data_IF_858509606706
#
_entry.id   IF_858509606706
#
_cell.length_a   1.000
_cell.length_b   1.000
_cell.length_c   1.000
_cell.angle_alpha   90.00
_cell.angle_beta   90.00
_cell.angle_gamma   90.00
#
_symmetry.space_group_name_H-M   'P 1'
#
loop_
_entity.id
_entity.type
_entity.pdbx_description
1 polymer ?
#
# COMPACT_ATOMS: atom_id res chain seq x y z
N UNK A 1 -10.11 -8.60 -1.37
CA UNK A 1 -9.99 -7.61 -1.35
C UNK A 1 -10.78 -6.37 -1.70
N UNK A 2 -11.43 -5.97 -2.38
CA UNK A 2 -12.11 -4.89 -3.64
C UNK A 2 -11.86 -3.57 -3.13
N UNK A 3 -10.73 -2.90 -4.41
CA UNK A 3 -9.92 -1.63 -4.41
C UNK A 3 -10.50 -1.35 -5.05
N UNK A 4 -11.45 0.20 -5.66
CA UNK A 4 -12.03 0.64 -6.45
C UNK A 4 -11.42 1.89 -6.36
N UNK A 5 -10.93 2.74 -6.36
CA UNK A 5 -9.85 3.82 -6.38
C UNK A 5 -9.14 4.62 -5.64
N UNK A 6 -7.91 4.89 -6.08
CA UNK A 6 -6.60 5.25 -5.69
C UNK A 6 -6.49 6.73 -5.99
N UNK A 7 -6.10 7.32 -5.43
CA UNK A 7 -5.59 8.69 -5.17
C UNK A 7 -3.85 9.02 -4.62
N UNK A 8 -3.02 9.28 -5.36
CA UNK A 8 -1.48 9.98 -4.57
C UNK A 8 -1.63 11.71 -4.78
N UNK A 9 -1.58 12.32 -3.79
CA UNK A 9 -1.67 13.88 -3.54
C UNK A 9 -0.17 13.98 -3.32
N UNK A 10 0.52 15.41 -3.63
CA UNK A 10 1.87 16.11 -3.50
C UNK A 10 1.57 16.88 -2.70
N UNK A 11 1.80 17.50 -1.25
CA UNK A 11 1.92 19.00 -0.94
C UNK A 11 3.39 19.70 -0.69
N UNK A 12 3.14 20.76 -0.03
CA UNK A 12 4.57 21.11 0.09
C UNK A 12 3.61 22.24 1.39
N UNK A 13 4.70 22.87 2.15
CA UNK A 13 4.04 24.01 3.73
C UNK A 13 3.06 25.04 3.07
N UNK A 14 1.99 24.86 3.82
CA UNK A 14 1.20 26.30 3.40
C UNK A 14 0.24 26.32 2.24
N UNK A 15 0.78 25.67 1.07
CA UNK A 15 0.11 25.18 0.05
C UNK A 15 -1.06 24.09 -0.36
N UNK A 16 -1.73 23.91 -1.66
CA UNK A 16 -2.44 23.12 -1.49
C UNK A 16 -1.82 21.71 -1.99
N UNK A 17 -2.72 20.59 -1.44
CA UNK A 17 -1.79 19.09 -2.36
C UNK A 17 -2.51 18.71 -3.86
N UNK A 18 -1.75 18.43 -4.34
CA UNK A 18 -1.81 18.36 -5.92
C UNK A 18 -2.29 17.08 -6.31
N UNK A 19 -2.99 16.45 -6.52
CA UNK A 19 -3.00 15.10 -7.26
C UNK A 19 -1.69 14.55 -8.49
N UNK A 20 -0.81 13.63 -8.21
CA UNK A 20 0.38 12.98 -9.14
C UNK A 20 0.20 11.98 -9.51
N UNK A 21 -0.99 11.34 -8.96
CA UNK A 21 -1.82 9.72 -9.43
C UNK A 21 -2.66 9.49 -9.29
N UNK A 22 -3.49 8.51 -9.76
CA UNK A 22 -4.70 8.15 -9.64
C UNK A 22 -5.02 6.63 -10.12
N UNK A 23 -6.14 5.64 -9.78
CA UNK A 23 -6.53 5.00 -10.52
C UNK A 23 -8.18 4.46 -10.04
N UNK A 24 -9.08 4.28 -11.39
CA UNK A 24 -10.66 4.07 -10.87
C UNK A 24 -10.87 2.69 -11.65
N UNK A 25 -10.98 1.75 -10.89
CA UNK A 25 -11.51 -0.10 -11.36
C UNK A 25 -12.82 0.43 -12.09
N UNK A 26 -13.66 1.20 -12.10
CA UNK A 26 -14.76 1.15 -12.77
C UNK A 26 -15.04 1.82 -13.97
N UNK A 27 -13.57 2.65 -14.23
CA UNK A 27 -13.36 3.41 -15.77
C UNK A 27 -12.76 2.35 -16.24
N UNK A 28 -11.84 1.93 -15.45
CA UNK A 28 -10.55 1.34 -16.31
C UNK A 28 -9.35 2.13 -16.86
N UNK A 29 -9.18 3.22 -15.18
CA UNK A 29 -8.28 4.15 -15.84
C UNK A 29 -6.71 4.41 -15.03
N UNK A 30 -5.72 4.12 -15.03
CA UNK A 30 -4.57 4.66 -14.39
C UNK A 30 -3.58 5.79 -14.66
N UNK A 31 -3.31 7.14 -13.93
CA UNK A 31 -2.27 7.84 -14.10
C UNK A 31 -1.17 7.54 -13.48
N UNK A 32 0.10 7.56 -14.08
CA UNK A 32 0.72 7.75 -12.74
C UNK A 32 0.80 6.66 -12.02
N UNK A 33 0.49 5.23 -12.29
CA UNK A 33 0.62 4.47 -11.45
C UNK A 33 0.57 2.84 -12.62
N UNK A 34 1.46 2.02 -12.11
CA UNK A 34 1.74 1.08 -12.44
C UNK A 34 1.18 -0.07 -10.98
N UNK A 35 0.78 -1.04 -11.47
CA UNK A 35 0.38 -2.02 -10.59
C UNK A 35 1.38 -3.59 -10.96
N UNK A 36 2.01 -4.05 -10.14
CA UNK A 36 3.34 -4.54 -10.31
C UNK A 36 2.87 -6.01 -8.63
N UNK A 37 3.48 -7.05 -9.12
CA UNK A 37 3.48 -8.33 -8.41
C UNK A 37 5.09 -8.58 -8.11
N UNK A 38 4.87 -9.55 -6.86
CA UNK A 38 6.75 -10.23 -6.42
C UNK A 38 6.65 -11.46 -7.01
N UNK A 39 5.70 -11.51 -8.72
CA UNK A 39 5.99 -12.88 -9.58
C UNK A 39 6.74 -13.35 -10.65
N UNK A 40 8.18 -11.99 -10.76
CA UNK A 40 9.39 -12.22 -11.49
C UNK A 40 10.83 -12.11 -10.53
N UNK A 41 10.46 -13.73 -9.56
CA UNK A 41 11.19 -14.04 -9.32
C UNK A 41 12.61 -14.79 -9.96
N UNK A 42 14.10 -14.02 -9.86
CA UNK A 42 15.04 -14.41 -10.16
C UNK A 42 15.91 -15.34 -8.92
N UNK A 43 15.79 -16.56 -9.19
CA UNK A 43 16.51 -17.53 -8.62
C UNK A 43 17.96 -17.47 -9.28
N UNK A 44 18.29 -17.30 -9.92
CA UNK A 44 19.73 -16.92 -10.66
C UNK A 44 20.92 -16.58 -9.87
N UNK A 45 20.50 -15.57 -8.84
CA UNK A 45 20.96 -14.69 -8.09
C UNK A 45 21.64 -13.36 -8.56
N UNK A 46 21.13 -13.19 -9.95
CA UNK A 46 21.00 -11.75 -10.66
C UNK A 46 20.77 -10.82 -9.54
N UNK A 47 21.39 -9.64 -9.92
CA UNK A 47 20.34 -8.38 -9.16
C UNK A 47 19.50 -8.06 -9.89
N UNK A 48 18.37 -8.73 -9.66
CA UNK A 48 16.89 -8.46 -10.78
C UNK A 48 15.80 -7.86 -10.10
N UNK A 49 14.82 -7.19 -10.30
CA UNK A 49 13.17 -7.05 -9.33
C UNK A 49 12.74 -7.94 -9.49
N UNK A 50 12.34 -8.47 -7.67
CA UNK A 50 11.07 -9.77 -7.73
C UNK A 50 10.04 -9.47 -8.38
N UNK A 51 9.94 -8.44 -8.65
CA UNK A 51 8.52 -7.56 -9.63
C UNK A 51 8.46 -7.69 -10.87
N UNK A 52 6.92 -7.84 -11.29
CA UNK A 52 6.92 -8.01 -12.51
C UNK A 52 5.09 -7.10 -12.67
N UNK A 53 4.74 -6.64 -13.66
CA UNK A 53 3.61 -6.23 -14.01
C UNK A 53 2.64 -7.29 -13.69
N UNK A 54 1.58 -6.67 -12.98
CA UNK A 54 0.61 -7.78 -12.53
C UNK A 54 -0.13 -7.74 -13.59
N UNK A 55 -1.05 -9.11 -13.83
CA UNK A 55 -2.42 -9.28 -14.16
C UNK A 55 -3.43 -8.68 -13.69
N UNK A 56 -4.37 -8.39 -14.61
CA UNK A 56 -5.77 -7.85 -14.22
C UNK A 56 -6.32 -7.80 -12.51
N UNK A 57 -6.19 -9.40 -12.46
CA UNK A 57 -6.71 -10.01 -10.76
C UNK A 57 -5.60 -10.38 -10.26
N UNK A 58 -4.22 -9.65 -10.63
CA UNK A 58 -3.48 -10.00 -9.42
C UNK A 58 -2.34 -11.33 -9.55
N UNK A 59 -2.91 -11.88 -10.33
CA UNK A 59 -2.70 -13.71 -9.92
C UNK A 59 -1.37 -14.06 -10.49
N UNK A 60 -0.73 -12.88 -11.83
CA UNK A 60 0.15 -13.52 -12.48
C UNK A 60 1.01 -12.32 -12.94
N UNK A 61 2.17 -12.47 -13.69
CA UNK A 61 2.73 -11.35 -14.52
C UNK A 61 2.39 -11.59 -15.83
N UNK A 62 2.30 -10.08 -16.40
CA UNK A 62 1.60 -9.28 -17.17
C UNK A 62 3.18 -8.87 -18.34
N UNK A 63 3.12 -8.73 -19.37
CA UNK A 63 4.08 -8.40 -20.17
C UNK A 63 4.17 -6.60 -20.44
N UNK A 64 3.45 -6.72 -20.16
CA UNK A 64 2.99 -4.60 -20.12
C UNK A 64 2.27 -4.33 -18.94
N UNK A 65 1.75 -2.95 -18.45
CA UNK A 65 1.97 -2.20 -17.59
C UNK A 65 0.25 -2.29 -17.79
N UNK A 66 -0.44 -3.31 -16.83
CA UNK A 66 -2.32 -3.26 -17.15
C UNK A 66 -2.57 -2.93 -15.50
N UNK A 67 -3.98 -2.18 -16.83
CA UNK A 67 -4.80 -1.88 -15.53
C UNK A 67 -5.85 -2.48 -14.50
N UNK A 68 -5.40 -2.75 -13.39
CA UNK A 68 -6.11 -3.63 -12.01
C UNK A 68 -7.30 -3.48 -12.33
N UNK A 69 -7.94 -4.71 -11.99
CA UNK A 69 -9.39 -5.19 -12.39
C UNK A 69 -10.10 -4.51 -10.62
N UNK A 70 -9.49 -4.36 -9.70
CA UNK A 70 -9.90 -3.85 -8.73
C UNK A 70 -10.16 -4.89 -7.26
N UNK A 71 -9.84 -6.15 -7.66
CA UNK A 71 -9.92 -7.56 -6.76
C UNK A 71 -8.80 -8.40 -6.48
N UNK A 72 -8.73 -8.26 -5.02
CA UNK A 72 -7.77 -9.19 -4.71
C UNK A 72 -8.55 -10.83 -4.15
N UNK A 73 -8.22 -12.13 -4.90
CA UNK A 73 -8.56 -13.36 -4.36
C UNK A 73 -7.64 -13.47 -3.38
N UNK A 74 -8.98 -14.13 -2.23
CA UNK A 74 -8.29 -14.71 -0.41
C UNK A 74 -6.97 -16.06 -1.42
N UNK A 75 -6.43 -16.47 -0.04
CA UNK A 75 -5.59 -17.29 -0.37
C UNK A 75 -5.71 -18.37 -0.09
N UNK A 76 -6.19 -19.59 -1.56
CA UNK A 76 -6.53 -21.16 -1.57
C UNK A 76 -6.23 -22.08 -0.09
N UNK A 77 -4.78 -21.98 -0.04
CA UNK A 77 -4.26 -22.66 1.15
C UNK A 77 -2.75 -22.28 1.45
N UNK A 78 -3.58 -21.68 3.06
CA UNK A 78 -2.50 -21.20 4.10
C UNK A 78 -1.08 -21.92 4.44
N UNK A 79 -1.18 -23.30 4.31
CA UNK A 79 0.13 -23.87 4.48
C UNK A 79 0.89 -24.02 3.72
N UNK A 80 1.33 -23.71 2.49
CA UNK A 80 1.80 -23.76 1.19
C UNK A 80 3.01 -22.28 1.92
N UNK A 81 4.32 -22.92 2.62
CA UNK A 81 5.58 -21.84 2.70
C UNK A 81 5.82 -21.74 1.16
N UNK A 82 5.73 -20.43 1.14
CA UNK A 82 7.23 -20.24 -0.09
C UNK A 82 6.13 -20.00 -1.57
N UNK A 83 5.00 -20.12 -1.53
CA UNK A 83 4.38 -20.20 -2.69
C UNK A 83 4.07 -18.77 -3.63
N UNK A 84 4.72 -17.90 -3.12
CA UNK A 84 4.52 -16.47 -4.16
C UNK A 84 3.21 -16.23 -3.89
N UNK A 85 2.88 -14.18 -4.42
CA UNK A 85 1.47 -14.10 -4.29
C UNK A 85 1.15 -14.93 -4.77
N UNK A 86 -0.58 -14.96 -4.92
CA UNK A 86 -1.66 -15.96 -5.40
C UNK A 86 -1.50 -17.42 -4.94
N UNK A 87 -2.32 -18.24 -5.54
CA UNK A 87 -3.09 -19.17 -5.39
C UNK A 87 -2.93 -20.06 -3.61
N UNK A 88 -1.66 -20.22 -3.68
CA UNK A 88 -1.78 -20.11 -2.00
C UNK A 88 -1.51 -19.44 -1.15
N UNK A 89 -0.69 -18.06 -1.18
CA UNK A 89 -0.79 -17.52 0.06
C UNK A 89 -1.49 -16.04 -0.54
N UNK A 90 -2.15 -15.69 -1.22
CA UNK A 90 -3.31 -14.99 -1.30
C UNK A 90 -2.80 -13.87 -2.74
N UNK A 91 -3.68 -13.49 -3.51
CA UNK A 91 -3.26 -12.55 -4.49
C UNK A 91 -2.81 -11.02 -3.80
N UNK A 92 -1.84 -10.67 -4.13
CA UNK A 92 -1.17 -9.31 -3.47
C UNK A 92 -0.78 -8.32 -5.20
N UNK A 93 -0.54 -7.03 -4.77
CA UNK A 93 0.07 -6.15 -5.70
C UNK A 93 0.74 -5.05 -4.77
N UNK A 94 1.23 -4.74 -5.57
CA UNK A 94 2.03 -3.55 -5.25
C UNK A 94 2.13 -2.12 -6.31
N UNK A 95 1.90 -1.16 -5.70
CA UNK A 95 1.44 -0.14 -6.74
C UNK A 95 3.00 0.73 -6.80
N UNK A 96 3.62 1.31 -7.54
CA UNK A 96 4.65 2.26 -7.81
C UNK A 96 4.04 3.46 -8.98
N UNK A 97 5.01 4.54 -9.02
CA UNK A 97 4.91 5.01 -10.21
C UNK A 97 5.25 4.85 -11.96
N UNK A 98 5.07 5.37 -12.79
CA UNK A 98 4.72 4.50 -13.78
C UNK A 98 6.45 5.64 -14.59
N UNK A 99 7.17 6.06 -13.60
CA UNK A 99 8.34 6.73 -13.89
C UNK A 99 9.54 5.20 -13.91
N UNK A 100 9.99 5.07 -15.00
CA UNK A 100 11.04 3.36 -14.51
C UNK A 100 12.03 3.89 -14.06
N UNK A 101 12.79 3.67 -13.34
CA UNK A 101 14.30 3.64 -12.73
C UNK A 101 15.66 4.23 -13.59
N UNK A 102 15.47 3.50 -14.81
CA UNK A 102 16.10 3.68 -16.38
C UNK A 102 16.16 4.71 -16.63
N UNK A 103 14.79 5.67 -16.48
CA UNK A 103 14.73 6.69 -17.59
C UNK A 103 15.11 7.99 -16.48
N UNK A 104 15.31 7.77 -15.34
CA UNK A 104 15.75 9.01 -14.62
C UNK A 104 17.08 8.67 -14.14
N UNK A 105 17.78 9.21 -13.06
CA UNK A 105 18.98 9.15 -12.24
C UNK A 105 19.14 8.07 -11.63
N UNK A 106 18.39 7.19 -12.05
CA UNK A 106 18.82 5.96 -11.23
C UNK A 106 17.60 5.55 -10.15
N UNK A 107 17.47 4.54 -9.47
CA UNK A 107 16.77 4.32 -8.09
C UNK A 107 17.82 3.56 -6.68
N UNK A 108 17.71 4.02 -6.05
CA UNK A 108 18.17 2.57 -5.05
C UNK A 108 18.24 1.53 -4.63
N UNK A 109 18.75 0.21 -4.68
CA UNK A 109 18.07 -0.95 -4.45
C UNK A 109 18.66 -1.79 -5.66
N UNK A 110 18.47 -3.05 -6.11
CA UNK A 110 18.49 -4.27 -7.19
C UNK A 110 17.26 -4.16 -8.13
N UNK A 111 17.90 -3.87 -9.69
CA UNK A 111 16.33 -4.00 -10.39
C UNK A 111 17.03 -4.23 -11.94
N UNK A 112 16.04 -5.17 -12.12
CA UNK A 112 16.16 -4.95 -14.23
C UNK A 112 15.46 -4.09 -14.36
N UNK A 113 14.81 -3.99 -15.64
CA UNK A 113 14.02 -2.97 -16.06
C UNK A 113 12.69 -2.87 -15.56
N UNK A 114 12.29 -3.48 -14.52
CA UNK A 114 11.16 -3.52 -13.35
C UNK A 114 11.49 -2.64 -12.33
N UNK A 115 12.27 -2.19 -12.45
CA UNK A 115 12.69 -1.21 -11.20
C UNK A 115 12.24 0.22 -11.28
N UNK A 116 10.78 0.71 -10.63
CA UNK A 116 10.01 1.72 -10.67
C UNK A 116 9.85 2.59 -9.33
N UNK A 117 9.91 3.97 -9.49
CA UNK A 117 10.01 5.35 -8.07
C UNK A 117 8.61 4.69 -7.44
N UNK A 118 9.20 4.81 -6.49
CA UNK A 118 7.88 4.96 -5.68
C UNK A 118 7.90 6.93 -5.28
N UNK A 119 6.61 7.13 -4.45
CA UNK A 119 6.38 8.52 -4.49
C UNK A 119 6.97 8.83 -3.37
N UNK A 120 8.42 10.12 -3.79
CA UNK A 120 9.06 10.44 -2.92
C UNK A 120 8.63 12.22 -1.86
N UNK A 121 9.66 12.45 -1.02
CA UNK A 121 9.36 13.64 -0.46
C UNK A 121 8.46 13.62 0.69
N UNK A 122 8.19 14.45 1.52
CA UNK A 122 7.63 13.93 2.89
C UNK A 122 6.39 14.34 3.44
N UNK A 123 6.11 15.27 2.03
CA UNK A 123 4.28 15.61 2.35
C UNK A 123 3.52 14.87 0.96
N UNK A 124 3.09 13.85 1.50
CA UNK A 124 2.54 12.89 0.63
C UNK A 124 1.38 12.26 1.37
N UNK A 125 0.25 12.03 0.54
CA UNK A 125 -1.49 11.70 0.33
C UNK A 125 -1.68 10.55 -0.09
N UNK A 126 -2.25 9.53 0.81
CA UNK A 126 -2.68 8.33 -0.18
C UNK A 126 -4.27 8.13 0.27
N UNK A 127 -5.34 8.24 -0.97
CA UNK A 127 -6.39 8.05 -0.41
C UNK A 127 -6.70 6.53 -1.38
N UNK A 128 -7.61 5.81 -0.68
CA UNK A 128 -7.41 4.52 -1.07
C UNK A 128 -9.14 4.02 -1.12
N UNK A 129 -10.00 3.79 -1.59
CA UNK A 129 -11.52 3.37 -1.76
C UNK A 129 -11.63 2.14 -1.77
N UNK A 130 -11.87 1.17 -0.64
CA UNK A 130 -11.56 -0.26 -0.39
C UNK A 130 -13.24 -0.85 0.34
N UNK A 131 -13.07 -1.83 -0.02
CA UNK A 131 -13.93 -3.23 0.63
C UNK A 131 -13.07 -4.34 1.05
N UNK A 132 -13.41 -4.50 2.52
CA UNK A 132 -12.44 -5.62 2.51
C UNK A 132 -13.12 -6.99 3.10
N UNK A 133 -14.02 -7.52 2.19
CA UNK A 133 -14.75 -8.89 2.36
C UNK A 133 -14.57 -9.56 2.53
N UNK A 134 -15.37 -10.67 3.97
CA UNK A 134 -14.64 -11.81 4.19
C UNK A 134 -14.41 -13.15 3.42
N UNK A 135 -13.08 -13.70 3.62
CA UNK A 135 -12.64 -14.54 2.57
C UNK A 135 -12.73 -15.59 3.12
N UNK A 136 -12.94 -16.64 2.40
CA UNK A 136 -13.44 -18.25 2.74
C UNK A 136 -12.74 -18.90 3.37
N UNK A 137 -10.64 -18.84 3.35
CA UNK A 137 -9.52 -19.15 4.32
C UNK A 137 -9.04 -18.68 4.83
N UNK A 138 -7.51 -17.87 4.84
CA UNK A 138 -7.23 -17.16 5.13
C UNK A 138 -7.32 -15.34 5.69
N UNK A 139 -8.38 -15.09 4.85
CA UNK A 139 -9.54 -13.96 5.26
C UNK A 139 -8.52 -12.70 6.22
N UNK A 140 -7.37 -13.08 5.53
CA UNK A 140 -6.27 -11.41 6.18
C UNK A 140 -6.02 -10.17 5.36
N UNK A 141 -6.74 -9.63 4.73
CA UNK A 141 -6.97 -8.51 3.86
C UNK A 141 -5.92 -7.37 4.78
N UNK A 142 -5.32 -6.64 3.72
CA UNK A 142 -4.22 -5.56 4.28
C UNK A 142 -3.76 -4.52 3.12
N UNK A 143 -3.94 -3.61 3.52
CA UNK A 143 -3.34 -2.45 2.85
C UNK A 143 -1.90 -1.84 3.54
N UNK A 144 -1.37 -1.58 3.33
CA UNK A 144 0.33 -1.54 3.71
C UNK A 144 1.37 -1.01 3.07
N UNK A 145 2.38 -0.47 3.62
CA UNK A 145 3.46 0.60 2.92
C UNK A 145 4.64 0.31 3.15
N UNK A 146 5.62 0.27 1.69
CA UNK A 146 7.05 -0.55 2.38
C UNK A 146 7.75 0.86 1.79
N UNK A 147 9.09 1.09 1.84
CA UNK A 147 10.31 1.59 2.03
C UNK A 147 10.05 1.03 -0.04
N UNK A 148 10.13 2.03 -1.34
CA UNK A 148 10.38 1.48 -2.55
C UNK A 148 11.67 0.42 -2.83
N UNK A 149 12.85 0.95 -1.96
CA UNK A 149 13.69 0.08 -1.95
C UNK A 149 13.61 -1.33 -1.70
N UNK A 150 12.98 -1.39 -0.86
CA UNK A 150 12.70 -2.98 0.02
C UNK A 150 11.93 -3.84 -1.51
N UNK A 151 10.79 -3.15 -2.28
CA UNK A 151 9.51 -3.53 -2.74
C UNK A 151 10.59 -4.19 -3.90
N UNK A 152 11.71 -3.17 -4.81
CA UNK A 152 12.47 -3.14 -5.77
C UNK A 152 13.47 -4.10 -5.47
N UNK A 153 14.12 -4.37 -4.65
CA UNK A 153 15.22 -5.24 -4.03
C UNK A 153 14.88 -6.67 -3.86
N UNK A 154 14.14 -7.05 -3.00
CA UNK A 154 13.52 -8.03 -2.74
C UNK A 154 12.57 -8.50 -1.38
N UNK A 155 11.44 -8.02 -2.01
CA UNK A 155 10.61 -7.74 -0.86
C UNK A 155 9.95 -8.91 0.16
N UNK A 156 10.27 -10.32 -0.23
CA UNK A 156 10.45 -11.28 0.76
C UNK A 156 12.04 -11.95 0.67
N UNK A 157 12.99 -11.63 0.06
CA UNK A 157 14.24 -12.05 0.66
C UNK A 157 15.07 -10.86 1.50
N UNK A 158 15.87 -11.03 1.16
CA UNK A 158 17.09 -10.23 1.70
C UNK A 158 16.98 -8.71 1.29
N UNK A 159 15.93 -8.51 1.78
CA UNK A 159 15.80 -6.33 1.59
C UNK A 159 15.79 -6.12 3.13
N UNK A 160 17.22 -5.58 3.61
CA UNK A 160 17.12 -5.50 5.01
C UNK A 160 16.28 -6.77 6.11
N UNK A 161 15.76 -7.17 5.69
CA UNK A 161 15.31 -8.59 6.56
C UNK A 161 16.48 -9.61 6.30
N UNK A 162 17.41 -8.95 7.33
CA UNK A 162 18.14 -10.19 7.90
C UNK A 162 19.75 -9.13 7.67
N UNK A 163 19.82 -7.71 8.33
CA UNK A 163 20.64 -6.82 8.90
C UNK A 163 20.07 -5.67 9.92
N UNK A 164 18.44 -6.00 9.36
CA UNK A 164 17.69 -5.01 10.89
C UNK A 164 17.60 -6.52 11.99
N UNK A 165 16.95 -5.44 13.08
CA UNK A 165 16.10 -6.58 14.25
C UNK A 165 14.70 -6.59 13.40
N UNK A 166 13.62 -7.64 14.36
CA UNK A 166 12.36 -7.64 14.13
C UNK A 166 11.54 -6.22 13.56
N UNK A 167 11.03 -6.03 12.00
CA UNK A 167 10.87 -4.80 11.89
C UNK A 167 11.30 -4.14 11.06
N UNK A 168 12.43 -4.60 10.53
CA UNK A 168 13.10 -4.32 9.33
C UNK A 168 13.32 -2.97 8.70
N UNK A 169 12.87 -2.84 7.16
CA UNK A 169 13.70 -1.06 6.63
C UNK A 169 12.57 -0.71 6.88
N UNK A 170 11.50 -0.27 7.62
CA UNK A 170 10.40 0.43 7.82
C UNK A 170 9.61 -0.17 7.09
N UNK A 171 7.94 -0.05 7.67
CA UNK A 171 6.99 -0.88 7.29
C UNK A 171 5.73 0.17 7.96
N UNK A 172 4.39 0.57 7.18
CA UNK A 172 3.25 1.04 7.57
C UNK A 172 1.82 0.14 7.29
N UNK A 173 1.53 -0.46 8.02
CA UNK A 173 0.15 -1.16 8.12
C UNK A 173 -0.98 0.26 8.60
N UNK A 174 -1.56 0.51 7.38
CA UNK A 174 -2.51 1.09 7.21
C UNK A 174 -3.70 0.69 7.82
N UNK A 175 -4.39 -0.97 7.13
CA UNK A 175 -5.87 -1.27 7.82
C UNK A 175 -5.45 -2.85 7.19
N UNK A 176 -4.54 -3.44 8.68
CA UNK A 176 -4.71 -5.00 8.05
C UNK A 176 -5.42 -5.68 9.31
N UNK A 177 -6.05 -6.84 8.84
CA UNK A 177 -6.85 -7.75 9.56
C UNK A 177 -5.98 -8.91 10.06
N UNK A 178 -4.95 -8.37 11.56
CA UNK A 178 -4.50 -9.83 11.83
C UNK A 178 -4.98 -11.16 12.37
N UNK A 179 -3.81 -11.69 12.36
CA UNK A 179 -4.26 -12.70 13.14
C UNK A 179 -4.45 -13.14 14.66
N UNK A 180 -4.17 -11.96 15.48
CA UNK A 180 -4.02 -11.95 16.79
C UNK A 180 -6.10 -11.44 17.05
N UNK A 181 -6.36 -11.09 16.25
CA UNK A 181 -8.38 -10.89 16.18
C UNK A 181 -8.85 -12.09 15.38
N UNK A 182 -8.83 -13.09 16.31
CA UNK A 182 -9.86 -14.32 15.72
C UNK A 182 -11.19 -14.16 15.49
N UNK A 183 -11.79 -13.02 15.52
CA UNK A 183 -13.06 -12.62 14.96
C UNK A 183 -12.92 -12.34 13.42
N UNK A 184 -11.40 -11.67 12.89
CA UNK A 184 -11.00 -11.04 11.79
C UNK A 184 -12.46 -9.70 11.56
N UNK A 185 -12.29 -9.36 12.30
CA UNK A 185 -14.05 -7.94 11.82
C UNK A 185 -13.40 -7.09 12.26
N UNK A 186 -11.78 -6.66 12.56
CA UNK A 186 -11.84 -4.95 12.56
C UNK A 186 -10.40 -5.47 12.32
N UNK A 187 -9.82 -3.81 11.67
CA UNK A 187 -8.26 -3.71 11.27
C UNK A 187 -7.16 -3.19 11.88
N UNK A 188 -6.10 -3.20 11.76
CA UNK A 188 -5.12 -3.00 12.64
C UNK A 188 -4.23 -1.91 12.25
N UNK A 189 -3.17 -1.32 12.50
CA UNK A 189 -2.31 -0.14 12.20
C UNK A 189 -1.75 -0.73 12.55
N UNK A 190 0.23 -0.57 12.27
CA UNK A 190 1.45 -0.41 12.59
C UNK A 190 2.55 0.45 12.08
N UNK A 191 3.18 0.69 12.47
CA UNK A 191 4.70 1.08 12.46
C UNK A 191 5.64 0.26 12.83
N UNK A 192 6.04 -0.29 11.87
CA UNK A 192 7.51 -1.06 12.34
C UNK A 192 8.63 -0.33 12.08
N UNK A 193 9.56 0.33 12.81
CA UNK A 193 10.65 1.16 12.73
C UNK A 193 12.11 0.67 12.53
N UNK A 194 12.98 1.39 11.45
CA UNK A 194 14.16 0.48 11.51
C UNK A 194 15.73 0.22 12.61
N UNK A 195 15.09 0.41 13.72
CA UNK A 195 15.11 0.33 15.22
C UNK A 195 14.36 -1.66 15.76
N UNK A 196 13.58 -1.78 15.08
CA UNK A 196 12.92 -2.80 15.55
C UNK A 196 11.96 -2.51 16.31
N UNK A 197 11.48 -1.33 16.91
CA UNK A 197 10.51 -0.90 17.87
C UNK A 197 9.29 -0.66 16.89
N UNK A 198 8.17 -1.32 17.25
CA UNK A 198 6.81 -1.33 17.29
C UNK A 198 5.69 -0.17 17.54
N UNK A 199 5.06 1.11 16.87
CA UNK A 199 4.14 1.65 17.80
C UNK A 199 3.48 1.04 18.52
N UNK A 200 3.25 1.59 20.05
CA UNK A 200 2.36 1.02 20.43
C UNK A 200 0.68 1.66 20.73
N UNK A 201 -0.39 0.81 20.55
CA UNK A 201 -1.65 0.55 20.26
C UNK A 201 -2.10 0.78 18.94
N UNK A 202 -2.98 0.36 17.90
CA UNK A 202 -3.23 0.25 16.57
C UNK A 202 -3.67 -1.26 16.77
N UNK A 203 -3.68 -1.95 17.18
CA UNK A 203 -4.56 -3.30 16.89
C UNK A 203 -5.93 -2.59 17.30
N UNK A 204 -6.69 -3.61 16.29
CA UNK A 204 -7.99 -3.47 15.92
C UNK A 204 -8.83 -2.19 16.38
N UNK A 205 -8.00 -0.92 15.76
CA UNK A 205 -8.95 0.28 15.91
C UNK A 205 -10.06 0.82 15.24
N UNK A 206 -10.44 0.17 14.11
CA UNK A 206 -11.15 -0.02 13.45
C UNK A 206 -12.23 -1.07 13.04
N UNK A 207 -13.38 -1.16 12.92
CA UNK A 207 -14.00 -2.45 12.25
C UNK A 207 -13.71 -2.59 10.63
N UNK A 208 -13.78 -3.70 10.64
CA UNK A 208 -13.40 -4.06 9.39
C UNK A 208 -14.23 -3.62 7.77
N UNK A 209 -14.18 -3.12 6.81
CA UNK A 209 -15.57 -3.23 6.03
C UNK A 209 -15.83 -4.10 5.59
N UNK A 210 -16.72 -5.09 5.61
CA UNK A 210 -17.04 -6.04 5.10
C UNK A 210 -17.85 -5.88 4.19
N UNK A 211 -19.26 -5.37 4.76
CA UNK A 211 -20.58 -4.85 3.98
C UNK A 211 -20.57 -3.88 3.10
N UNK A 212 -19.55 -2.81 3.59
CA UNK A 212 -19.86 -0.95 3.30
C UNK A 212 -18.04 -1.08 2.37
N UNK A 213 -18.36 -0.19 1.83
CA UNK A 213 -16.98 0.43 1.17
C UNK A 213 -16.58 1.73 2.13
N UNK A 214 -15.22 2.07 2.30
CA UNK A 214 -14.79 2.82 2.95
C UNK A 214 -13.20 3.33 2.38
N UNK A 215 -13.15 4.77 2.68
CA UNK A 215 -11.76 5.33 2.09
C UNK A 215 -11.29 5.58 3.26
N UNK A 216 -9.95 4.77 3.05
CA UNK A 216 -8.42 5.14 3.91
C UNK A 216 -7.38 6.97 3.43
N UNK A 217 -7.56 8.02 4.21
CA UNK A 217 -6.28 9.03 4.08
C UNK A 217 -5.21 8.64 5.36
N UNK A 218 -4.26 8.19 3.99
CA UNK A 218 -2.92 8.29 4.71
C UNK A 218 -2.18 9.34 4.55
N UNK A 219 -1.39 10.08 5.23
CA UNK A 219 -0.95 11.76 5.05
C UNK A 219 0.55 11.40 5.81
N UNK A 220 1.59 11.48 5.24
CA UNK A 220 2.68 11.87 5.41
C UNK A 220 2.97 13.54 5.59
N UNK A 221 3.29 13.81 6.83
CA UNK A 221 3.54 15.38 6.36
C UNK A 221 4.46 15.96 7.69
N UNK A 222 5.87 15.59 6.62
CA UNK A 222 7.00 16.85 7.13
C UNK A 222 7.06 17.94 7.89
N UNK A 223 6.07 19.02 7.63
CA UNK A 223 5.89 20.00 8.51
C UNK A 223 6.25 20.31 9.64
N UNK A 224 6.86 20.61 10.48
CA UNK A 224 6.93 20.90 12.27
C UNK A 224 7.91 19.73 12.35
N UNK A 225 7.28 19.41 13.23
CA UNK A 225 7.43 17.84 14.19
C UNK A 225 7.86 16.41 13.00
N UNK A 226 7.17 16.62 12.17
CA UNK A 226 6.76 15.47 10.98
C UNK A 226 5.58 14.72 12.00
N UNK A 227 4.13 14.11 10.83
CA UNK A 227 3.38 13.34 11.40
C UNK A 227 2.94 12.47 10.43
N UNK A 228 2.71 10.83 10.87
CA UNK A 228 1.70 10.42 9.66
C UNK A 228 0.42 9.66 10.24
N UNK A 229 -0.30 10.00 9.83
CA UNK A 229 -2.08 10.43 9.99
C UNK A 229 -2.87 9.30 9.12
N UNK A 230 -3.57 8.29 9.96
CA UNK A 230 -4.22 7.45 8.81
C UNK A 230 -6.16 7.79 9.52
N UNK A 231 -7.00 8.15 8.74
CA UNK A 231 -8.47 8.48 9.29
C UNK A 231 -9.21 7.23 8.25
N UNK A 232 -10.09 7.21 8.62
CA UNK A 232 -11.77 6.69 7.89
C UNK A 232 -12.34 7.00 7.48
N UNK A 233 -12.26 8.01 6.25
CA UNK A 233 -14.18 8.30 5.89
C UNK A 233 -15.02 7.37 5.18
N UNK A 234 -16.17 7.80 4.80
CA UNK A 234 -17.21 7.02 4.16
C UNK A 234 -16.78 6.66 2.88
N UNK A 235 -17.03 5.65 2.52
CA UNK A 235 -16.74 5.33 0.86
C UNK A 235 -17.32 6.64 -0.07
N UNK A 236 -18.17 7.30 0.14
CA UNK A 236 -18.76 8.50 -0.90
C UNK A 236 -18.23 9.85 -0.71
N UNK A 237 -17.28 9.71 0.87
CA UNK A 237 -17.31 10.96 1.39
C UNK A 237 -15.79 11.98 0.94
N UNK A 238 -15.64 11.21 -0.32
CA UNK A 238 -14.11 11.55 -0.86
C UNK A 238 -14.18 12.09 -2.87
N UNK A 239 -14.17 13.12 -3.17
CA UNK A 239 -14.15 13.21 -4.41
C UNK A 239 -12.74 12.65 -5.18
N UNK A 240 -13.11 11.79 -5.44
CA UNK A 240 -11.82 11.25 -6.36
C UNK A 240 -11.27 12.12 -7.36
N UNK A 241 -12.26 12.96 -8.10
CA UNK A 241 -12.47 13.70 -9.22
C UNK A 241 -11.21 14.90 -9.16
N UNK A 242 -11.34 15.40 -7.88
CA UNK A 242 -10.18 16.96 -7.69
C UNK A 242 -8.75 16.56 -8.04
N UNK A 243 -8.18 17.88 -8.37
CA UNK A 243 -7.04 17.76 -8.65
C UNK A 243 -6.00 18.50 -7.79
N UNK A 244 -6.58 19.13 -6.99
CA UNK A 244 -6.02 19.32 -5.11
C UNK A 244 -7.13 19.37 -4.64
N UNK A 245 -6.36 19.23 -3.10
CA UNK A 245 -7.08 19.10 -1.81
C UNK A 245 -6.02 20.36 -0.99
N UNK A 246 -7.61 21.40 -0.50
CA UNK A 246 -7.01 22.56 -0.45
C UNK A 246 -6.37 22.51 1.44
N UNK A 247 -5.29 23.16 1.58
CA UNK A 247 -4.34 22.95 2.58
C UNK A 247 -4.69 23.35 4.22
N UNK A 248 -5.97 23.95 4.17
CA UNK A 248 -6.73 23.93 5.11
C UNK A 248 -7.83 22.60 5.38
N UNK A 249 -8.30 21.71 4.34
CA UNK A 249 -8.83 20.69 4.60
C UNK A 249 -7.81 19.82 5.17
N UNK A 250 -6.63 19.52 4.63
CA UNK A 250 -5.19 18.17 5.60
C UNK A 250 -5.35 18.76 6.52
N UNK A 251 -5.13 20.09 6.53
CA UNK A 251 -4.49 20.39 8.36
C UNK A 251 -6.25 19.85 9.35
N UNK A 252 -7.63 20.11 8.85
CA UNK A 252 -8.82 19.88 9.45
C UNK A 252 -8.28 17.86 9.70
N UNK A 253 -7.94 17.34 8.94
CA UNK A 253 -7.82 15.94 8.83
C UNK A 253 -6.21 15.50 9.85
N UNK A 254 -5.55 16.09 9.90
CA UNK A 254 -4.22 16.13 10.93
C UNK A 254 -4.65 16.69 12.14
N UNK A 255 -5.40 17.42 12.38
CA UNK A 255 -6.33 17.54 13.84
C UNK A 255 -7.48 16.76 14.18
N UNK A 256 -7.90 15.70 13.31
CA UNK A 256 -8.89 15.69 13.45
C UNK A 256 -8.54 14.03 14.50
N UNK A 257 -9.76 14.06 15.74
CA UNK A 257 -9.14 12.74 16.86
C UNK A 257 -9.47 11.41 16.03
N UNK A 258 -8.52 10.92 15.96
CA UNK A 258 -8.46 9.61 15.71
C UNK A 258 -9.85 8.81 16.15
N UNK A 259 -10.96 9.08 15.18
CA UNK A 259 -12.06 8.11 15.89
C UNK A 259 -11.65 6.73 15.77
N UNK A 260 -11.45 6.14 17.26
CA UNK A 260 -10.71 4.60 17.15
C UNK A 260 -9.75 4.48 17.23
N UNK A 261 -8.52 5.34 17.45
CA UNK A 261 -7.41 4.56 18.24
C UNK A 261 -7.26 4.96 18.97
N UNK A 262 -8.20 4.68 20.13
CA UNK A 262 -8.18 4.60 21.54
C UNK A 262 -9.19 5.22 22.04
N UNK A 263 -10.29 4.47 22.78
CA UNK A 263 -10.87 4.78 24.22
C UNK A 263 -10.61 3.96 25.30
#
# INVERSE_FOLDING_TARGET
>A
MNIYNIAVFSGSSGSDWSKVSSYDASAGTQENMVFMNNLNIDYTGADSSPQGYSTVDGSGTATESTVFGGTLADASDASVTGGGPCVSTGCEVNIMTSTNCADEDGCVGYYDDMGFHGWDGGMKMFVTKVQMPTGSTVNLPAIWMLNAQVVRASQYGCNCRGSGSVGGCGELDVAEVIETNTAQDKVSTHYYFYDGSVSPGGDNYAARPTDSVVTYVTIYDNSGEGVVKIIEIGGDDFDFSVDSISADTVSTWLSASVENLLS
#
